data_IF_584816146702
#
_entry.id   IF_584816146702
#
_cell.length_a   1.000
_cell.length_b   1.000
_cell.length_c   1.000
_cell.angle_alpha   90.00
_cell.angle_beta   90.00
_cell.angle_gamma   90.00
#
_symmetry.space_group_name_H-M   'P 1'
#
loop_
_entity.id
_entity.type
_entity.pdbx_description
1 polymer ?
#
# COMPACT_ATOMS: atom_id res chain seq x y z
N UNK A 1 -12.40 -22.93 15.80
CA UNK A 1 -11.48 -21.75 14.92
C UNK A 1 -11.70 -20.70 14.51
N UNK A 2 -13.58 -19.84 14.24
CA UNK A 2 -13.84 -18.75 14.16
C UNK A 2 -13.50 -18.14 15.28
N UNK A 3 -14.33 -18.32 16.41
CA UNK A 3 -14.10 -17.96 17.76
C UNK A 3 -12.44 -17.59 17.83
N UNK A 4 -11.33 -18.21 17.41
CA UNK A 4 -9.91 -18.19 17.98
C UNK A 4 -9.29 -16.99 17.10
N UNK A 5 -10.13 -16.96 15.96
CA UNK A 5 -9.14 -16.21 14.78
C UNK A 5 -10.10 -15.09 14.90
N UNK A 6 -11.05 -14.68 15.55
CA UNK A 6 -11.94 -13.21 16.58
C UNK A 6 -11.29 -12.68 17.22
N UNK A 7 -10.91 -13.52 18.08
CA UNK A 7 -10.11 -13.11 19.79
C UNK A 7 -8.65 -12.48 18.81
N UNK A 8 -7.67 -13.86 18.17
CA UNK A 8 -6.45 -12.46 17.57
C UNK A 8 -6.69 -11.18 16.76
N UNK A 9 -7.64 -11.42 15.79
CA UNK A 9 -8.03 -9.65 15.85
C UNK A 9 -8.19 -9.03 16.33
N UNK A 10 -9.30 -9.49 17.56
CA UNK A 10 -9.80 -8.27 18.60
C UNK A 10 -8.53 -7.88 19.61
N UNK A 11 -8.05 -8.53 19.93
CA UNK A 11 -6.78 -8.27 20.79
C UNK A 11 -5.26 -7.56 19.73
N UNK A 12 -5.09 -7.84 18.43
CA UNK A 12 -4.16 -6.98 17.27
C UNK A 12 -5.21 -5.79 17.58
N UNK A 13 -6.30 -5.57 17.03
CA UNK A 13 -6.97 -4.12 17.07
C UNK A 13 -6.98 -3.42 18.35
N UNK A 14 -7.23 -3.85 19.80
CA UNK A 14 -6.74 -3.56 20.36
C UNK A 14 -5.28 -2.68 20.95
N UNK A 15 -4.43 -3.46 20.52
CA UNK A 15 -2.84 -3.28 20.57
C UNK A 15 -2.73 -2.20 19.25
N UNK A 16 -3.33 -1.95 18.22
CA UNK A 16 -3.32 -0.90 16.75
C UNK A 16 -4.13 0.43 18.03
N UNK A 17 -5.18 0.29 18.81
CA UNK A 17 -6.28 1.54 19.03
C UNK A 17 -4.97 2.15 20.33
N UNK A 18 -4.10 1.51 21.19
CA UNK A 18 -3.42 1.98 22.10
C UNK A 18 -2.00 2.57 21.46
N UNK A 19 -1.66 2.22 20.03
CA UNK A 19 -0.64 2.63 19.36
C UNK A 19 0.56 2.09 19.13
N UNK A 20 1.43 2.84 18.59
CA UNK A 20 2.83 2.84 17.90
C UNK A 20 3.08 1.56 19.29
N UNK A 21 3.38 1.69 20.48
CA UNK A 21 3.83 0.92 21.32
C UNK A 21 3.61 -0.35 21.40
N UNK A 22 2.66 -0.24 21.33
CA UNK A 22 2.18 -2.04 20.92
C UNK A 22 2.02 -2.88 19.81
N UNK A 23 2.94 -2.23 18.67
CA UNK A 23 3.43 -2.74 17.34
C UNK A 23 3.44 -3.99 17.10
N UNK A 24 4.78 -4.39 18.37
CA UNK A 24 5.69 -5.83 18.55
C UNK A 24 4.68 -6.68 18.61
N UNK A 25 3.43 -6.02 19.71
CA UNK A 25 2.73 -7.33 20.61
C UNK A 25 1.57 -7.65 19.42
N UNK A 26 1.16 -6.64 18.74
CA UNK A 26 0.31 -6.63 17.90
C UNK A 26 0.74 -7.85 16.45
N UNK A 27 1.84 -7.66 16.15
CA UNK A 27 2.66 -8.45 14.84
C UNK A 27 2.49 -9.52 15.61
N UNK A 28 3.32 -9.96 16.73
CA UNK A 28 3.05 -11.23 17.54
C UNK A 28 1.75 -12.10 17.54
N UNK A 29 0.94 -11.48 17.95
CA UNK A 29 -0.19 -12.08 18.34
C UNK A 29 -0.89 -12.71 17.24
N UNK A 30 -0.95 -11.68 15.81
CA UNK A 30 -1.34 -12.07 14.14
C UNK A 30 -0.52 -13.17 14.19
N UNK A 31 0.88 -12.97 13.85
CA UNK A 31 1.80 -14.50 13.54
C UNK A 31 1.17 -15.29 14.52
N UNK A 32 1.11 -15.50 15.96
CA UNK A 32 0.56 -16.91 16.74
C UNK A 32 -0.77 -17.24 16.26
N UNK A 33 -1.67 -16.13 15.61
CA UNK A 33 -2.87 -16.79 15.17
C UNK A 33 -2.25 -17.56 13.87
N UNK A 34 -2.03 -17.08 12.96
CA UNK A 34 -1.42 -17.45 11.92
C UNK A 34 -0.45 -19.05 11.92
N UNK A 35 -0.09 -18.84 13.10
CA UNK A 35 0.76 -20.50 13.06
C UNK A 35 -0.52 -21.36 13.64
N UNK A 36 -1.31 -21.12 14.38
CA UNK A 36 -2.24 -22.06 15.67
C UNK A 36 -3.12 -22.43 14.55
N UNK A 37 -4.18 -21.45 13.94
CA UNK A 37 -4.67 -21.62 12.69
C UNK A 37 -4.44 -22.58 11.33
N UNK A 38 -5.51 -23.02 10.91
CA UNK A 38 -5.34 -23.78 9.93
C UNK A 38 -5.37 -23.08 8.46
N UNK A 39 -4.04 -23.17 7.30
CA UNK A 39 -4.28 -22.16 6.53
C UNK A 39 -5.54 -21.55 5.66
N UNK A 40 -6.76 -21.97 5.60
CA UNK A 40 -7.66 -21.27 5.23
C UNK A 40 -8.23 -20.43 5.99
N UNK A 41 -7.67 -19.50 7.36
CA UNK A 41 -7.59 -18.33 8.14
C UNK A 41 -7.00 -17.56 8.15
N UNK A 42 -5.39 -17.54 6.89
CA UNK A 42 -4.68 -16.93 6.92
C UNK A 42 -4.94 -15.38 6.34
N UNK A 43 -6.01 -15.24 5.38
CA UNK A 43 -6.35 -14.00 4.52
C UNK A 43 -7.54 -13.64 6.06
N UNK A 44 -7.92 -14.04 7.16
CA UNK A 44 -8.53 -13.00 7.94
C UNK A 44 -7.72 -12.35 9.22
N UNK A 45 -6.56 -13.07 9.17
CA UNK A 45 -5.56 -11.98 10.05
C UNK A 45 -4.70 -11.25 9.60
N UNK A 46 -3.90 -11.42 8.03
CA UNK A 46 -3.08 -11.04 7.33
C UNK A 46 -3.05 -10.11 7.10
N UNK A 47 -4.29 -9.47 6.28
CA UNK A 47 -3.77 -7.74 6.33
C UNK A 47 -4.04 -7.18 7.24
N UNK A 48 -4.70 -7.31 8.15
CA UNK A 48 -4.14 -6.48 9.65
C UNK A 48 -2.43 -6.51 9.92
N UNK A 49 -2.02 -7.92 9.95
CA UNK A 49 -0.58 -7.72 10.06
C UNK A 49 0.37 -7.34 9.27
N UNK A 50 -0.15 -7.24 7.58
CA UNK A 50 0.65 -6.46 6.51
C UNK A 50 0.47 -5.06 6.72
N UNK A 51 -0.45 -4.18 7.19
CA UNK A 51 -0.64 -2.98 7.92
C UNK A 51 0.05 -2.36 8.90
N UNK A 52 0.12 -3.81 10.29
CA UNK A 52 0.82 -3.76 11.40
C UNK A 52 2.87 -3.23 10.60
N UNK A 53 3.13 -4.50 9.98
CA UNK A 53 4.27 -4.19 9.01
C UNK A 53 5.05 -2.95 8.86
N UNK A 54 3.37 -2.04 8.12
CA UNK A 54 4.01 -0.84 7.36
C UNK A 54 4.33 -0.25 8.53
N UNK A 55 3.69 0.06 9.46
CA UNK A 55 3.49 1.08 10.33
C UNK A 55 4.80 0.54 11.25
N UNK A 56 5.04 -0.21 11.66
CA UNK A 56 6.62 -0.91 12.14
C UNK A 56 7.36 -0.29 11.39
N UNK A 57 7.29 -0.39 9.59
CA UNK A 57 8.54 0.03 9.24
C UNK A 57 8.59 1.60 9.33
N UNK A 58 7.28 2.54 9.20
CA UNK A 58 7.77 3.64 9.28
C UNK A 58 7.80 4.22 10.44
N UNK A 59 7.88 3.53 12.06
CA UNK A 59 8.46 3.28 13.16
C UNK A 59 9.78 3.53 13.65
N UNK A 60 10.41 2.88 12.66
CA UNK A 60 12.08 2.20 12.34
C UNK A 60 12.54 2.78 11.46
N UNK A 61 12.04 2.99 10.56
CA UNK A 61 12.93 3.08 9.20
C UNK A 61 13.58 1.76 8.67
N UNK A 62 13.29 0.47 9.18
CA UNK A 62 13.36 -0.20 9.03
C UNK A 62 12.91 -1.08 7.90
N UNK A 63 13.62 -1.22 6.15
CA UNK A 63 13.47 -2.12 5.08
C UNK A 63 12.85 -3.38 5.43
N UNK A 64 13.26 -4.32 6.57
CA UNK A 64 12.85 -5.37 7.01
C UNK A 64 11.57 -5.72 7.03
N UNK A 65 10.54 -4.53 7.73
CA UNK A 65 9.38 -4.80 7.96
C UNK A 65 8.48 -4.57 6.64
N UNK A 66 9.06 -3.67 5.34
CA UNK A 66 8.77 -3.60 4.24
C UNK A 66 8.37 -4.74 3.58
N UNK A 67 9.75 -5.25 3.35
CA UNK A 67 9.50 -6.87 2.87
C UNK A 67 9.00 -7.85 3.41
N UNK A 68 8.66 -7.68 4.87
CA UNK A 68 7.40 -8.62 5.65
C UNK A 68 6.05 -8.24 5.48
N UNK A 69 5.46 -6.86 4.86
CA UNK A 69 4.47 -6.65 4.14
C UNK A 69 3.93 -6.80 3.12
N UNK A 70 5.42 -6.51 2.35
CA UNK A 70 4.92 -6.99 0.83
C UNK A 70 4.95 -8.66 0.64
N UNK A 71 5.73 -9.52 1.45
CA UNK A 71 5.27 -10.62 1.22
C UNK A 71 3.96 -11.04 1.69
N UNK A 72 3.62 -10.95 2.85
CA UNK A 72 2.36 -10.56 3.38
C UNK A 72 0.65 -10.39 2.29
N UNK A 73 0.75 -9.29 1.88
CA UNK A 73 0.22 -9.21 0.85
C UNK A 73 0.31 -9.66 -0.65
N UNK A 74 1.74 -10.28 -0.78
CA UNK A 74 1.66 -10.92 -2.19
C UNK A 74 1.62 -12.26 -1.67
N UNK A 75 1.15 -12.91 -0.81
CA UNK A 75 0.26 -13.76 -0.20
C UNK A 75 -0.95 -13.91 0.13
N UNK A 76 -1.44 -13.07 0.44
CA UNK A 76 -3.14 -12.60 0.63
C UNK A 76 -3.75 -12.78 -1.19
N UNK A 77 -2.87 -11.88 -2.31
CA UNK A 77 -3.41 -11.47 -3.95
C UNK A 77 -3.36 -13.48 -4.06
N UNK A 78 -2.28 -14.00 -3.81
CA UNK A 78 -2.21 -15.77 -4.03
C UNK A 78 -3.39 -16.26 -3.68
N UNK A 79 -3.69 -15.98 -2.30
CA UNK A 79 -4.83 -16.86 -1.89
C UNK A 79 -6.47 -15.96 -2.47
N UNK A 80 -5.93 -15.45 -3.41
CA UNK A 80 -7.39 -14.99 -4.02
C UNK A 80 -7.95 -13.55 -3.95
N UNK A 81 -7.27 -12.94 -2.70
CA UNK A 81 -7.71 -11.70 -2.55
C UNK A 81 -6.58 -11.13 -3.31
N UNK A 82 -7.92 -10.38 -4.17
CA UNK A 82 -7.27 -9.33 -5.56
C UNK A 82 -8.03 -8.31 -5.43
N UNK A 83 -8.39 -7.61 -4.26
CA UNK A 83 -9.09 -6.10 -3.92
C UNK A 83 -7.92 -5.65 -4.57
N UNK A 84 -8.66 -4.35 -5.10
CA UNK A 84 -7.60 -3.10 -5.01
C UNK A 84 -6.60 -2.51 -4.10
N UNK A 85 -7.45 -2.68 -2.77
CA UNK A 85 -6.13 -2.44 -1.76
C UNK A 85 -5.25 -2.82 -1.17
N UNK A 86 -5.26 -4.62 -1.55
CA UNK A 86 -4.07 -5.17 -1.86
C UNK A 86 -3.13 -5.19 -2.71
N UNK A 87 -3.96 -5.04 -3.97
CA UNK A 87 -3.04 -4.77 -5.14
C UNK A 87 -2.31 -3.45 -4.69
N UNK A 88 -3.14 -2.30 -4.36
CA UNK A 88 -2.07 -1.03 -4.30
C UNK A 88 -1.13 -0.98 -3.43
N UNK A 89 -1.17 -1.84 -2.32
CA UNK A 89 -0.33 -2.11 -1.25
C UNK A 89 1.05 -2.65 -1.70
N UNK A 90 0.68 -3.45 -2.44
CA UNK A 90 1.59 -4.46 -3.36
C UNK A 90 2.61 -3.40 -3.70
N UNK A 91 2.09 -2.93 -4.99
CA UNK A 91 2.42 -1.76 -5.93
C UNK A 91 3.39 -0.74 -4.82
N UNK A 92 3.11 -0.21 -3.96
CA UNK A 92 3.48 1.19 -3.00
C UNK A 92 4.62 0.62 -2.24
N UNK A 93 4.61 -0.67 -2.35
CA UNK A 93 5.81 -1.22 -0.94
C UNK A 93 6.84 -1.46 -2.29
N UNK A 94 6.74 -2.27 -3.40
CA UNK A 94 7.13 -2.08 -4.40
C UNK A 94 8.01 -1.17 -4.59
N UNK A 95 7.76 0.33 -4.77
CA UNK A 95 7.74 1.56 -5.19
C UNK A 95 9.17 1.46 -3.80
N UNK A 96 8.59 1.12 -2.52
CA UNK A 96 9.71 1.86 -1.56
C UNK A 96 10.47 0.90 -1.11
N UNK A 97 10.32 -0.15 -1.90
CA UNK A 97 11.74 -1.09 -1.95
C UNK A 97 12.66 -0.88 -2.86
N UNK A 98 12.35 0.42 -4.06
CA UNK A 98 12.98 0.67 -5.17
C UNK A 98 12.42 -0.37 -6.36
N UNK A 99 11.91 -1.30 -6.76
CA UNK A 99 11.41 -2.20 -7.31
C UNK A 99 10.18 -1.74 -8.43
N UNK A 100 10.54 -0.57 -9.03
CA UNK A 100 10.00 0.66 -9.92
C UNK A 100 9.44 -0.23 -11.26
N UNK A 101 10.16 -1.13 -11.66
CA UNK A 101 9.37 -1.98 -12.82
C UNK A 101 8.12 -2.84 -12.76
N UNK A 102 8.25 -3.59 -10.89
CA UNK A 102 6.81 -4.49 -10.79
C UNK A 102 5.67 -3.62 -10.06
N UNK A 103 6.18 -2.48 -9.58
CA UNK A 103 5.15 -1.59 -8.96
C UNK A 103 4.38 -0.62 -10.82
N UNK A 104 5.21 -0.68 -11.40
CA UNK A 104 4.77 -0.23 -12.45
C UNK A 104 3.77 -0.93 -13.38
N UNK A 105 4.25 -2.37 -13.50
CA UNK A 105 3.41 -3.37 -14.02
C UNK A 105 1.93 -3.66 -13.50
N UNK A 106 2.38 -3.99 -11.70
CA UNK A 106 1.20 -4.12 -11.24
C UNK A 106 -0.43 -3.15 -11.25
N UNK A 107 0.62 -1.84 -11.54
CA UNK A 107 -0.31 -0.53 -11.75
C UNK A 107 -0.87 -0.27 -12.97
N UNK A 108 -0.28 -0.80 -14.06
CA UNK A 108 -0.64 -0.78 -15.71
C UNK A 108 -2.02 -1.62 -15.53
N UNK A 109 -1.89 -2.68 -14.57
CA UNK A 109 -2.82 -3.91 -15.10
C UNK A 109 -3.88 -2.87 -13.91
N UNK A 110 -3.86 -2.32 -12.75
CA UNK A 110 -4.84 -1.78 -12.29
C UNK A 110 -5.78 -0.30 -12.87
N UNK A 111 -5.22 -0.01 -13.33
CA UNK A 111 -5.54 1.06 -14.52
C UNK A 111 -6.48 1.01 -15.41
N UNK A 112 -6.19 -0.53 -15.93
CA UNK A 112 -7.43 -0.98 -16.43
C UNK A 112 -8.19 -1.61 -16.11
N UNK A 113 -8.71 -2.18 -14.65
CA UNK A 113 -9.57 -2.46 -13.93
C UNK A 113 -9.76 -1.22 -13.37
N UNK A 114 -9.24 -0.42 -12.70
CA UNK A 114 -10.01 1.00 -12.08
C UNK A 114 -9.71 1.71 -12.17
N UNK A 115 -10.03 2.30 -13.70
CA UNK A 115 -9.84 3.68 -14.17
C UNK A 115 -9.87 4.99 -13.91
N UNK A 116 -11.02 4.90 -12.71
CA UNK A 116 -11.33 6.33 -12.37
C UNK A 116 -11.36 6.40 -10.32
N UNK A 117 -10.07 5.58 -10.35
CA UNK A 117 -9.43 5.41 -8.55
C UNK A 117 -8.03 6.09 -8.75
N UNK A 118 -8.48 7.32 -8.45
CA UNK A 118 -7.22 8.13 -8.54
C UNK A 118 -6.34 7.75 -8.09
N UNK A 119 -6.02 6.58 -6.70
CA UNK A 119 -4.87 6.24 -6.14
C UNK A 119 -4.14 5.57 -7.20
N UNK A 120 -4.67 4.95 -8.05
CA UNK A 120 -3.82 3.98 -9.25
C UNK A 120 -3.33 5.19 -10.05
N UNK A 121 -3.55 6.39 -10.64
CA UNK A 121 -2.75 7.67 -10.89
C UNK A 121 -1.88 7.95 -10.30
N UNK A 122 -2.07 8.33 -9.05
CA UNK A 122 -1.15 8.74 -7.91
C UNK A 122 0.01 7.79 -8.17
N UNK A 123 0.19 6.58 -7.93
CA UNK A 123 1.01 5.81 -7.58
C UNK A 123 1.99 6.07 -9.23
N UNK A 124 1.22 5.93 -10.25
CA UNK A 124 2.00 5.81 -11.32
C UNK A 124 2.65 6.89 -11.80
N UNK A 125 1.83 8.13 -11.10
CA UNK A 125 2.69 9.22 -11.48
C UNK A 125 4.15 9.01 -10.41
N UNK A 126 4.11 8.64 -9.48
CA UNK A 126 4.99 8.56 -8.89
C UNK A 126 5.97 7.51 -9.14
N UNK A 127 5.56 5.94 -9.34
CA UNK A 127 6.51 5.40 -10.40
C UNK A 127 7.19 6.03 -11.66
N UNK A 128 6.57 6.92 -12.28
CA UNK A 128 6.74 6.50 -13.78
C UNK A 128 7.67 8.28 -13.26
N UNK A 129 7.47 9.01 -12.38
CA UNK A 129 8.47 9.72 -12.16
C UNK A 129 10.22 9.11 -11.68
N UNK A 130 10.09 8.23 -11.26
CA UNK A 130 11.30 7.54 -10.06
C UNK A 130 11.77 7.01 -11.91
N UNK A 131 11.09 6.59 -12.48
CA UNK A 131 11.41 6.07 -14.07
C UNK A 131 12.08 7.11 -15.20
N UNK A 132 11.71 7.90 -15.36
CA UNK A 132 11.99 8.83 -16.13
C UNK A 132 13.19 9.75 -15.54
N UNK A 133 13.02 9.62 -14.17
CA UNK A 133 14.65 10.44 -13.55
C UNK A 133 15.64 9.48 -13.76
N UNK A 134 15.29 7.77 -13.50
CA UNK A 134 16.40 6.84 -14.01
C UNK A 134 17.19 6.96 -15.58
N UNK A 135 15.78 7.21 -16.20
CA UNK A 135 16.50 7.26 -17.72
C UNK A 135 16.71 8.24 -18.18
N UNK A 136 16.51 9.32 -17.33
CA UNK A 136 16.76 11.11 -18.18
C UNK A 136 15.96 11.59 -18.95
N UNK A 137 14.81 10.85 -18.86
CA UNK A 137 13.53 10.88 -19.96
C UNK A 137 13.29 12.26 -19.78
N UNK A 138 12.19 12.65 -20.34
CA UNK A 138 10.99 13.62 -20.26
C UNK A 138 9.51 13.02 -19.31
N UNK A 139 9.53 14.06 -18.10
CA UNK A 139 8.43 13.71 -17.23
C UNK A 139 7.01 13.86 -18.20
N UNK A 140 6.76 13.65 -19.72
CA UNK A 140 5.33 13.95 -20.12
C UNK A 140 4.47 13.09 -19.93
N UNK A 141 4.63 11.59 -19.35
CA UNK A 141 4.15 10.66 -18.62
C UNK A 141 3.54 10.72 -17.35
N UNK A 142 4.90 10.82 -17.06
CA UNK A 142 4.26 11.37 -15.43
C UNK A 142 3.78 12.80 -14.99
N UNK A 143 3.58 13.45 -15.82
CA UNK A 143 2.67 15.01 -15.72
C UNK A 143 0.91 14.14 -15.88
N UNK A 144 0.84 13.55 -17.26
CA UNK A 144 -0.23 12.87 -17.54
C UNK A 144 -0.71 11.96 -16.79
N UNK A 145 0.01 11.32 -15.66
CA UNK A 145 -0.91 10.27 -14.94
C UNK A 145 -1.05 11.88 -13.73
N UNK A 146 0.13 12.20 -13.20
CA UNK A 146 -0.31 13.28 -12.52
C UNK A 146 -1.69 13.57 -12.54
N UNK A 147 -1.90 14.36 -13.77
CA UNK A 147 -3.26 15.87 -14.35
C UNK A 147 -4.36 14.35 -14.08
N UNK A 148 -4.55 13.22 -14.23
CA UNK A 148 -5.18 12.25 -14.13
C UNK A 148 -5.64 12.39 -13.16
N UNK A 149 -4.78 11.87 -12.08
CA UNK A 149 -4.92 11.70 -10.52
C UNK A 149 -5.57 13.01 -9.74
N UNK A 150 -5.08 14.15 -10.23
CA UNK A 150 -5.61 15.35 -9.80
C UNK A 150 -6.79 15.68 -10.25
N UNK A 151 -7.08 15.24 -11.24
CA UNK A 151 -8.90 15.45 -11.79
C UNK A 151 -10.04 14.67 -11.21
N UNK A 152 -9.19 13.32 -11.34
CA UNK A 152 -10.00 12.31 -10.20
C UNK A 152 -10.41 12.63 -8.67
N UNK A 153 -9.11 13.06 -7.99
CA UNK A 153 -9.18 13.32 -6.65
C UNK A 153 -9.87 14.11 -6.28
N UNK A 154 -9.66 15.82 -7.03
CA UNK A 154 -10.78 16.82 -7.03
C UNK A 154 -12.66 16.39 -6.70
N UNK A 155 -12.83 15.62 -7.19
CA UNK A 155 -14.12 14.90 -6.94
C UNK A 155 -14.41 14.21 -5.44
N UNK A 156 -13.02 13.67 -5.13
CA UNK A 156 -12.89 12.74 -3.72
C UNK A 156 -13.27 13.38 -2.78
N UNK A 157 -11.87 14.62 -3.51
CA UNK A 157 -12.13 15.89 -1.97
C UNK A 157 -13.33 16.49 -1.75
N UNK A 158 -14.15 16.85 -2.59
CA UNK A 158 -15.52 17.50 -2.53
C UNK A 158 -16.14 16.57 -1.40
N UNK A 159 -16.16 15.33 -1.51
CA UNK A 159 -16.89 14.35 -0.43
C UNK A 159 -16.07 14.12 0.88
N UNK A 160 -14.61 15.24 1.13
CA UNK A 160 -14.42 14.99 2.58
C UNK A 160 -13.15 14.30 2.74
N UNK A 161 -12.57 13.61 1.30
CA UNK A 161 -11.96 12.76 1.17
C UNK A 161 -10.29 13.23 1.64
N UNK A 162 -8.88 13.79 2.33
CA UNK A 162 -7.63 13.96 2.24
C UNK A 162 -6.81 13.37 1.96
N UNK A 163 -5.79 13.12 0.98
CA UNK A 163 -4.40 12.52 0.46
C UNK A 163 -2.98 13.44 0.47
N UNK A 164 -2.52 13.06 1.75
CA UNK A 164 -1.27 14.27 2.10
C UNK A 164 -0.31 14.13 0.52
N UNK A 165 -0.09 12.80 0.23
CA UNK A 165 0.31 11.67 -0.87
C UNK A 165 -0.05 13.07 -2.18
N UNK A 166 -1.15 13.56 -2.55
CA UNK A 166 -1.64 14.29 -3.63
C UNK A 166 -0.94 15.60 -3.53
N UNK A 167 -0.74 16.16 -2.20
CA UNK A 167 -0.27 17.24 -1.75
C UNK A 167 1.45 17.17 -2.79
N UNK A 168 1.87 16.39 -1.83
CA UNK A 168 3.28 15.99 -1.97
C UNK A 168 3.31 16.09 -4.08
N UNK A 169 2.64 15.38 -4.24
CA UNK A 169 2.54 14.94 -6.06
C UNK A 169 2.06 16.38 -6.47
N UNK A 170 1.42 17.04 -6.29
CA UNK A 170 1.37 18.47 -6.79
C UNK A 170 2.59 19.02 -6.59
N UNK A 171 3.30 19.19 -5.28
CA UNK A 171 4.61 20.28 -5.24
C UNK A 171 5.76 19.31 -6.44
N UNK A 172 5.89 18.20 -6.62
CA UNK A 172 7.06 17.65 -7.37
C UNK A 172 6.88 18.05 -8.92
N UNK A 173 5.17 18.16 -8.81
CA UNK A 173 4.97 18.45 -10.44
C UNK A 173 5.24 20.18 -10.73
N UNK A 174 4.87 20.42 -9.68
CA UNK A 174 5.40 22.46 -10.51
C UNK A 174 7.09 22.36 -10.36
N UNK A 175 7.88 21.44 -9.07
CA UNK A 175 9.27 22.23 -9.30
C UNK A 175 10.21 21.34 -9.81
N UNK A 176 9.40 19.65 -10.25
CA UNK A 176 10.86 19.18 -10.99
C UNK A 176 10.38 18.07 -12.22
N UNK A 177 9.08 18.04 -12.49
CA UNK A 177 8.57 17.48 -13.75
C UNK A 177 7.83 18.39 -14.98
N UNK A 178 8.22 20.40 -14.48
CA UNK A 178 7.93 20.99 -15.84
C UNK A 178 9.06 21.46 -16.48
#
# INVERSE_FOLDING_TARGET
>A
NDQLARAYRLAASICEDIGNSMLSEEINLLNQGIEQLPDGYYNALAGQLASAYIRQAEATGNPGYQKDALRTYQQLEKNGNTTLEVRLNIAMLQYQLHDFSKAMEMLQALKDDYPKDYRVYKWLAFVQGELDLQNGASYTKTLGYYETAAELYRAEQASGVYDPQMDELDRMARNNWQ
#
